data_IF_834653915315
#
_entry.id   IF_834653915315
#
_cell.length_a   1.000
_cell.length_b   1.000
_cell.length_c   1.000
_cell.angle_alpha   90.00
_cell.angle_beta   90.00
_cell.angle_gamma   90.00
#
_symmetry.space_group_name_H-M   'P 1'
#
loop_
_entity.id
_entity.type
_entity.pdbx_description
1 polymer ?
#
# COMPACT_ATOMS: atom_id res chain seq x y z
N UNK A 1 -3.79 -16.88 7.23
CA UNK A 1 -4.80 -16.63 8.53
C UNK A 1 -5.71 -15.61 8.46
N UNK A 2 -6.90 -15.50 8.03
CA UNK A 2 -7.92 -13.71 7.48
C UNK A 2 -7.46 -13.27 9.70
N UNK A 3 -7.42 -12.09 9.50
CA UNK A 3 -7.08 -11.69 11.02
C UNK A 3 -8.20 -10.24 11.08
N UNK A 4 -8.90 -10.10 12.38
CA UNK A 4 -10.16 -8.88 12.05
C UNK A 4 -9.72 -7.42 11.85
N UNK A 5 -7.54 -7.21 12.01
CA UNK A 5 -6.99 -6.37 11.74
C UNK A 5 -7.25 -6.03 10.11
N UNK A 6 -7.17 -7.29 9.51
CA UNK A 6 -7.70 -7.24 8.05
C UNK A 6 -8.72 -6.95 7.22
N UNK A 7 -9.70 -7.32 7.51
CA UNK A 7 -11.16 -7.02 7.33
C UNK A 7 -11.33 -5.37 7.58
N UNK A 8 -10.81 -5.15 8.88
CA UNK A 8 -11.05 -3.72 9.15
C UNK A 8 -10.59 -2.79 8.15
N UNK A 9 -8.71 -3.42 8.00
CA UNK A 9 -7.96 -2.44 7.19
C UNK A 9 -8.33 -2.06 5.77
N UNK A 10 -9.03 -3.40 5.00
CA UNK A 10 -10.00 -3.53 3.64
C UNK A 10 -11.27 -2.66 3.82
N UNK A 11 -11.83 -2.64 4.99
CA UNK A 11 -13.09 -1.15 5.02
C UNK A 11 -12.69 -0.40 5.05
N UNK A 12 -11.58 0.19 6.03
CA UNK A 12 -11.22 1.45 5.96
C UNK A 12 -10.58 2.00 4.39
N UNK A 13 -9.91 1.35 4.26
CA UNK A 13 -9.72 1.43 2.46
C UNK A 13 -10.62 1.74 1.49
N UNK A 14 -11.35 0.88 1.18
CA UNK A 14 -12.52 0.84 0.90
C UNK A 14 -13.46 2.41 1.01
N UNK A 15 -13.32 2.83 2.33
CA UNK A 15 -14.15 4.04 1.88
C UNK A 15 -13.13 5.66 1.85
N UNK A 16 -11.92 5.03 1.50
CA UNK A 16 -10.71 6.13 1.89
C UNK A 16 -10.73 6.60 0.03
N UNK A 17 -10.87 5.01 -0.77
CA UNK A 17 -10.91 4.83 -2.45
C UNK A 17 -12.10 5.46 -3.19
N UNK A 18 -13.05 4.93 -2.31
CA UNK A 18 -14.60 5.37 -3.03
C UNK A 18 -14.06 7.31 -2.39
N UNK A 19 -14.25 8.30 -1.47
CA UNK A 19 -14.32 9.36 -1.40
C UNK A 19 -13.25 9.86 -2.60
N UNK A 20 -12.33 9.43 -2.54
CA UNK A 20 -11.09 9.91 -3.15
C UNK A 20 -11.30 10.00 -4.90
N UNK A 21 -12.20 9.13 -5.06
CA UNK A 21 -12.52 8.89 -6.63
C UNK A 21 -13.66 9.23 -7.17
N UNK A 22 -14.52 9.99 -5.80
CA UNK A 22 -16.11 10.94 -6.02
C UNK A 22 -14.92 12.23 -6.19
N UNK A 23 -14.08 12.70 -5.66
CA UNK A 23 -13.81 13.98 -5.68
C UNK A 23 -12.63 13.68 -7.21
N UNK A 24 -11.90 12.96 -7.40
CA UNK A 24 -11.91 13.27 -8.60
C UNK A 24 -12.42 12.81 -9.72
N UNK A 25 -13.65 12.56 -9.79
CA UNK A 25 -14.66 12.91 -10.83
C UNK A 25 -15.94 13.79 -10.79
N UNK A 26 -15.50 14.96 -9.64
CA UNK A 26 -16.30 15.97 -8.83
C UNK A 26 -17.72 15.40 -8.82
N UNK A 27 -17.94 14.16 -8.09
CA UNK A 27 -18.96 13.75 -7.73
C UNK A 27 -19.10 13.44 -6.12
N UNK A 28 -20.20 14.01 -5.63
CA UNK A 28 -20.26 13.70 -3.87
C UNK A 28 -20.59 11.80 -3.94
N UNK A 29 -20.15 11.48 -2.89
CA UNK A 29 -20.19 9.99 -2.44
C UNK A 29 -21.43 9.75 -1.63
N UNK A 30 -21.93 8.72 -2.22
CA UNK A 30 -23.12 8.09 -1.31
C UNK A 30 -22.76 7.50 0.32
N UNK A 31 -22.64 7.94 0.94
CA UNK A 31 -22.73 7.76 2.23
C UNK A 31 -23.87 6.62 2.68
N UNK A 32 -25.10 6.40 2.78
CA UNK A 32 -25.86 5.22 2.66
C UNK A 32 -25.03 3.85 2.03
N UNK A 33 -24.85 3.83 0.36
CA UNK A 33 -24.52 3.00 -0.07
C UNK A 33 -23.00 2.26 0.48
N UNK A 34 -22.37 3.29 0.57
CA UNK A 34 -20.59 2.66 1.60
C UNK A 34 -21.63 2.43 2.95
N UNK A 35 -22.46 2.89 3.15
CA UNK A 35 -22.69 1.66 5.12
C UNK A 35 -23.12 0.58 4.44
N UNK A 36 -23.86 0.37 3.27
CA UNK A 36 -24.56 -1.13 2.79
C UNK A 36 -23.46 -1.78 2.58
N UNK A 37 -22.33 -1.27 1.75
CA UNK A 37 -21.19 -2.02 0.96
C UNK A 37 -20.38 -2.64 2.31
N UNK A 38 -20.00 -1.91 3.23
CA UNK A 38 -19.35 -2.35 4.66
C UNK A 38 -20.13 -3.28 5.35
N UNK A 39 -21.32 -3.38 5.07
CA UNK A 39 -22.47 -4.47 5.95
C UNK A 39 -22.06 -5.48 5.56
N UNK A 40 -22.56 -5.45 4.06
CA UNK A 40 -22.71 -6.55 3.24
C UNK A 40 -20.95 -7.52 2.96
N UNK A 41 -20.10 -6.91 3.31
CA UNK A 41 -18.53 -7.20 3.43
C UNK A 41 -18.76 -7.81 4.82
N UNK A 42 -19.30 -7.23 6.13
CA UNK A 42 -18.90 -7.71 6.99
C UNK A 42 -19.92 -8.88 7.51
N UNK A 43 -21.21 -9.11 7.10
CA UNK A 43 -22.03 -9.86 6.81
C UNK A 43 -21.39 -11.40 5.86
N UNK A 44 -20.20 -11.54 5.62
CA UNK A 44 -19.15 -12.51 4.87
C UNK A 44 -18.52 -13.07 5.80
N UNK A 45 -18.34 -12.84 7.15
CA UNK A 45 -17.60 -13.11 8.09
C UNK A 45 -18.36 -13.47 9.61
N UNK A 46 -19.62 -13.10 9.23
CA UNK A 46 -20.67 -13.57 10.63
C UNK A 46 -20.47 -15.50 10.56
N UNK A 47 -20.79 -15.48 11.93
CA UNK A 47 -20.41 -16.81 12.59
C UNK A 47 -19.27 -17.62 12.15
N UNK A 48 -18.38 -17.08 11.96
CA UNK A 48 -16.72 -17.34 11.73
C UNK A 48 -16.29 -16.86 12.96
N UNK A 49 -15.77 -17.77 13.31
CA UNK A 49 -14.83 -17.96 14.98
C UNK A 49 -13.58 -17.23 15.09
N UNK A 50 -13.37 -16.71 14.18
CA UNK A 50 -11.52 -16.42 13.74
C UNK A 50 -12.04 -14.53 13.61
N UNK A 51 -13.24 -14.04 13.54
CA UNK A 51 -13.18 -13.08 13.23
C UNK A 51 -14.55 -12.26 14.72
N UNK A 52 -13.84 -11.02 15.20
CA UNK A 52 -14.05 -10.38 15.99
C UNK A 52 -15.19 -9.21 15.46
N UNK A 53 -16.78 -9.74 15.34
CA UNK A 53 -17.17 -8.93 13.95
C UNK A 53 -17.55 -7.56 14.77
N UNK A 54 -17.80 -7.60 16.27
CA UNK A 54 -18.18 -6.45 17.16
C UNK A 54 -16.82 -5.20 17.24
N UNK A 55 -15.86 -5.75 17.53
CA UNK A 55 -14.69 -5.00 16.97
C UNK A 55 -14.56 -4.57 16.20
N UNK A 56 -15.20 -5.28 14.33
CA UNK A 56 -14.74 -4.55 13.08
C UNK A 56 -16.22 -3.50 13.40
N UNK A 57 -17.27 -3.95 13.71
CA UNK A 57 -17.97 -2.94 13.64
C UNK A 57 -18.68 -1.43 14.44
N UNK A 58 -17.42 -1.69 15.64
CA UNK A 58 -17.43 -0.63 16.67
C UNK A 58 -15.88 0.26 16.11
N UNK A 59 -15.42 0.11 14.96
CA UNK A 59 -14.10 0.90 14.84
C UNK A 59 -13.95 0.89 13.54
N UNK A 60 -14.22 -0.01 12.23
CA UNK A 60 -14.35 0.54 11.06
C UNK A 60 -14.61 1.80 10.58
N UNK A 61 -15.58 2.28 11.38
CA UNK A 61 -16.37 3.65 10.66
C UNK A 61 -16.05 4.85 11.57
N UNK A 62 -15.34 4.51 12.97
CA UNK A 62 -14.56 6.03 13.02
C UNK A 62 -13.50 6.34 12.84
N UNK A 63 -12.44 4.91 12.17
CA UNK A 63 -11.09 5.53 11.74
C UNK A 63 -11.51 5.87 10.37
N UNK A 64 -12.30 5.52 9.10
CA UNK A 64 -12.91 5.41 7.99
C UNK A 64 -12.81 7.08 7.73
N UNK A 65 -14.22 7.48 8.89
CA UNK A 65 -14.35 8.83 8.67
C UNK A 65 -13.12 9.55 9.12
N UNK A 66 -12.08 9.24 10.40
CA UNK A 66 -11.15 10.23 10.49
C UNK A 66 -10.48 10.21 9.53
N UNK A 67 -9.89 9.12 8.65
CA UNK A 67 -9.28 9.48 7.53
C UNK A 67 -9.77 10.21 6.33
N UNK A 68 -11.10 9.94 6.17
CA UNK A 68 -11.86 10.91 5.20
C UNK A 68 -11.39 12.32 5.49
N UNK A 69 -11.78 12.86 6.63
CA UNK A 69 -12.01 14.09 7.15
C UNK A 69 -10.62 14.60 7.39
N UNK A 70 -9.20 13.94 7.76
CA UNK A 70 -8.37 14.71 7.97
C UNK A 70 -7.53 14.31 7.16
N UNK A 71 -7.52 13.76 6.03
CA UNK A 71 -6.73 13.49 5.08
C UNK A 71 -7.26 13.42 3.59
N UNK A 72 -8.14 12.49 3.06
CA UNK A 72 -8.96 12.37 1.88
C UNK A 72 -9.45 13.22 1.28
N UNK A 73 -10.19 14.28 1.91
CA UNK A 73 -10.84 15.83 1.51
C UNK A 73 -10.22 16.57 0.88
N UNK A 74 -8.53 17.00 2.03
CA UNK A 74 -7.95 17.88 2.20
C UNK A 74 -6.46 17.63 1.37
N UNK A 75 -6.47 16.94 0.43
CA UNK A 75 -5.36 15.95 -0.03
C UNK A 75 -5.96 16.14 -2.03
N UNK A 76 -5.00 16.56 -2.91
CA UNK A 76 -5.24 16.30 -4.17
C UNK A 76 -4.87 15.02 -4.64
N UNK A 77 -5.88 14.26 -4.14
CA UNK A 77 -5.46 12.65 -4.56
C UNK A 77 -5.88 12.69 -6.39
N UNK A 78 -5.32 12.43 -7.14
CA UNK A 78 -5.06 12.20 -8.62
C UNK A 78 -5.30 10.99 -9.05
N UNK A 79 -5.28 9.90 -8.47
CA UNK A 79 -5.41 8.52 -8.95
C UNK A 79 -5.81 7.33 -7.76
N UNK A 80 -6.34 6.21 -7.96
CA UNK A 80 -6.44 5.24 -6.40
C UNK A 80 -6.71 4.10 -7.04
N UNK A 81 -5.71 3.15 -6.60
CA UNK A 81 -5.99 1.87 -7.15
C UNK A 81 -5.13 1.65 -8.00
N UNK A 82 -3.74 1.99 -8.20
CA UNK A 82 -3.19 1.81 -9.66
C UNK A 82 -2.24 1.20 -10.02
N UNK A 83 -2.76 0.19 -11.15
CA UNK A 83 -2.08 -1.33 -10.97
C UNK A 83 -0.52 -1.14 -12.05
N UNK A 84 0.59 -1.18 -12.07
CA UNK A 84 1.57 -0.94 -12.57
C UNK A 84 2.17 -2.67 -12.74
N UNK A 85 3.21 -2.80 -13.48
CA UNK A 85 3.90 -3.79 -13.74
C UNK A 85 4.83 -3.75 -14.61
N UNK A 86 6.49 -3.94 -13.92
CA UNK A 86 7.91 -4.56 -14.89
C UNK A 86 8.38 -5.65 -14.79
N UNK A 87 9.05 -5.94 -16.11
CA UNK A 87 9.64 -7.19 -16.31
C UNK A 87 10.76 -6.95 -15.99
N UNK A 88 11.63 -7.00 -14.78
CA UNK A 88 12.96 -6.66 -13.85
C UNK A 88 13.89 -7.22 -14.74
N UNK A 89 13.80 -8.68 -15.04
CA UNK A 89 14.85 -9.80 -15.96
C UNK A 89 13.79 -11.11 -16.49
N UNK A 90 14.28 -11.33 -17.86
CA UNK A 90 12.94 -12.55 -18.54
C UNK A 90 12.57 -13.32 -17.24
N UNK A 91 11.13 -13.39 -17.24
CA UNK A 91 10.43 -13.97 -16.71
C UNK A 91 10.37 -13.88 -14.94
N UNK A 92 10.47 -12.68 -14.70
CA UNK A 92 10.71 -12.21 -13.30
C UNK A 92 9.90 -10.66 -13.21
N UNK A 93 8.75 -10.76 -12.48
CA UNK A 93 8.19 -9.06 -12.49
C UNK A 93 8.14 -8.30 -11.56
N UNK A 94 8.21 -7.38 -11.34
CA UNK A 94 7.78 -6.29 -10.12
C UNK A 94 6.59 -6.03 -10.49
N UNK A 95 5.54 -6.12 -9.72
CA UNK A 95 4.11 -5.61 -10.02
C UNK A 95 3.40 -5.33 -8.91
N UNK A 96 2.19 -4.27 -8.81
CA UNK A 96 1.29 -3.99 -7.47
C UNK A 96 0.72 -3.33 -7.46
N UNK A 97 -0.60 -3.08 -6.57
CA UNK A 97 -1.20 -1.83 -6.76
C UNK A 97 -0.84 -0.60 -5.74
N UNK A 98 -1.04 0.77 -5.75
CA UNK A 98 -0.76 1.61 -5.11
C UNK A 98 -2.39 1.98 -5.00
N UNK A 99 -2.43 2.43 -3.32
CA UNK A 99 -3.49 2.75 -2.85
C UNK A 99 -3.85 4.34 -3.20
N UNK A 100 -3.09 5.38 -3.76
CA UNK A 100 -3.15 6.67 -4.10
C UNK A 100 -1.79 7.29 -4.66
N UNK A 101 -2.03 8.00 -5.88
CA UNK A 101 -1.28 8.89 -6.24
C UNK A 101 -1.62 10.55 -5.51
N UNK A 102 -0.85 11.46 -5.15
CA UNK A 102 -1.35 12.95 -4.66
C UNK A 102 0.22 13.99 -5.42
N UNK A 103 -0.66 14.72 -5.35
CA UNK A 103 0.11 16.15 -5.86
C UNK A 103 0.06 17.05 -4.37
N UNK A 104 0.80 17.95 -4.61
CA UNK A 104 0.48 18.97 -3.48
C UNK A 104 0.58 19.90 -4.16
N UNK A 105 0.05 20.34 -6.12
CA UNK A 105 -0.57 21.20 -6.62
C UNK A 105 -2.17 20.90 -6.63
N UNK A 106 -3.35 21.79 -6.12
CA UNK A 106 -4.57 21.41 -6.59
C UNK A 106 -5.22 21.10 -7.74
N UNK A 107 -4.56 21.66 -9.13
CA UNK A 107 -5.06 21.44 -10.20
C UNK A 107 -4.36 20.37 -11.40
N UNK A 108 -3.61 19.86 -10.34
CA UNK A 108 -2.63 18.43 -11.37
C UNK A 108 -3.67 17.54 -11.06
N UNK A 109 -3.75 17.01 -12.48
CA UNK A 109 -4.74 15.70 -12.59
C UNK A 109 -3.51 14.82 -13.23
N UNK A 110 -4.28 13.43 -13.23
CA UNK A 110 -3.77 11.90 -13.29
C UNK A 110 -2.77 12.40 -14.76
N UNK A 111 -3.84 13.16 -15.77
CA UNK A 111 -3.24 13.05 -17.30
C UNK A 111 -1.83 14.34 -17.43
N UNK A 112 -1.92 15.17 -16.34
CA UNK A 112 -0.71 16.01 -16.15
C UNK A 112 0.36 15.21 -16.02
N UNK A 113 0.18 14.35 -14.83
CA UNK A 113 1.25 13.58 -14.19
C UNK A 113 1.83 12.95 -15.48
N UNK A 114 0.97 11.64 -16.42
CA UNK A 114 1.53 11.52 -17.15
C UNK A 114 2.28 11.74 -18.27
N UNK A 115 1.67 13.08 -18.71
CA UNK A 115 2.58 13.94 -19.51
C UNK A 115 3.39 14.79 -18.80
N UNK A 116 3.85 14.85 -17.94
CA UNK A 116 4.94 15.82 -17.55
C UNK A 116 4.65 17.03 -17.24
N UNK A 117 3.25 17.30 -16.97
CA UNK A 117 3.00 18.48 -17.19
C UNK A 117 2.42 19.08 -16.21
N UNK A 118 2.28 18.08 -14.81
CA UNK A 118 2.13 18.68 -13.52
C UNK A 118 2.97 19.82 -12.61
N UNK A 119 2.72 20.45 -11.95
CA UNK A 119 3.23 21.54 -11.11
C UNK A 119 3.42 21.06 -9.93
N UNK A 120 2.68 20.26 -9.51
CA UNK A 120 3.00 19.66 -8.06
C UNK A 120 4.05 18.86 -8.08
N UNK A 121 4.66 18.63 -6.61
CA UNK A 121 5.41 17.77 -6.41
C UNK A 121 4.61 16.40 -6.34
N UNK A 122 4.92 15.56 -6.59
CA UNK A 122 4.61 14.16 -6.97
C UNK A 122 4.64 12.85 -5.51
N UNK A 123 3.79 12.93 -4.83
CA UNK A 123 3.90 11.39 -3.91
C UNK A 123 3.10 10.44 -3.95
N UNK A 124 3.68 8.90 -4.48
CA UNK A 124 2.93 7.59 -3.92
C UNK A 124 2.60 7.45 -2.31
N UNK A 125 1.29 7.53 -2.01
CA UNK A 125 0.73 7.23 -0.90
C UNK A 125 0.27 6.06 -0.53
N UNK A 126 0.33 5.64 0.70
CA UNK A 126 -0.16 4.02 0.74
C UNK A 126 -0.97 4.00 2.58
N UNK A 127 -2.17 3.74 2.06
CA UNK A 127 -3.37 3.87 3.78
C UNK A 127 -2.62 2.75 4.61
N UNK A 128 -2.79 3.10 5.54
CA UNK A 128 -2.41 1.80 6.76
C UNK A 128 -3.75 2.13 7.90
N UNK A 129 -3.70 1.06 8.41
CA UNK A 129 -4.78 1.29 10.48
C UNK A 129 -3.20 0.54 11.25
N UNK A 130 -3.43 1.54 12.15
CA UNK A 130 -2.63 0.64 13.14
C UNK A 130 -3.34 0.75 14.47
N UNK A 131 -3.24 -0.26 15.76
CA UNK A 131 -3.78 -0.34 16.90
C UNK A 131 -3.17 0.45 17.98
N UNK A 132 -1.71 1.06 17.39
CA UNK A 132 -1.10 1.79 18.14
C UNK A 132 -0.24 2.79 17.45
N UNK A 133 0.39 4.19 17.82
CA UNK A 133 0.56 5.47 17.34
C UNK A 133 2.16 4.04 16.60
N UNK A 134 2.33 4.80 15.16
CA UNK A 134 3.17 4.27 14.95
C UNK A 134 4.73 5.16 15.28
N UNK A 135 5.67 4.77 15.10
CA UNK A 135 6.98 5.72 15.60
C UNK A 135 7.96 6.06 13.97
N UNK A 136 7.66 5.65 13.34
CA UNK A 136 8.40 5.64 12.13
C UNK A 136 7.80 5.20 10.79
N UNK A 137 8.65 5.31 9.93
CA UNK A 137 8.56 4.93 8.30
C UNK A 137 9.27 3.78 8.39
N UNK A 138 9.06 2.46 8.79
CA UNK A 138 10.32 1.21 9.08
C UNK A 138 10.96 0.91 7.96
N UNK A 139 11.59 -0.01 7.75
CA UNK A 139 12.49 -0.68 7.05
C UNK A 139 11.37 -0.97 5.88
N UNK A 140 10.68 -2.49 6.30
CA UNK A 140 9.37 -3.37 5.71
C UNK A 140 8.93 -1.86 4.58
N UNK A 141 7.98 -1.38 4.90
CA UNK A 141 6.90 -0.20 4.32
C UNK A 141 7.93 0.28 3.37
N UNK A 142 9.13 1.16 4.05
CA UNK A 142 9.95 1.76 2.85
C UNK A 142 10.13 1.05 1.53
N UNK A 143 10.88 -0.69 1.79
CA UNK A 143 10.50 -1.19 0.29
C UNK A 143 9.93 -1.29 0.02
N UNK A 144 8.25 -1.61 0.24
CA UNK A 144 7.29 -1.34 -0.46
C UNK A 144 6.94 -0.26 -0.63
N UNK A 145 7.07 0.56 -0.16
CA UNK A 145 6.68 2.16 -1.06
C UNK A 145 8.04 2.94 -2.00
N UNK A 146 9.22 2.33 -1.89
CA UNK A 146 9.99 2.51 -2.87
C UNK A 146 9.79 1.77 -4.43
N UNK A 147 9.72 0.20 -4.15
CA UNK A 147 9.37 -0.70 -4.69
C UNK A 147 7.75 0.29 -6.12
N UNK A 148 7.05 0.65 -5.62
CA UNK A 148 5.88 1.51 -6.37
C UNK A 148 6.47 2.97 -6.82
N UNK A 149 7.13 3.28 -5.90
CA UNK A 149 8.06 4.81 -6.76
C UNK A 149 8.89 4.63 -7.74
N UNK A 150 9.94 3.50 -7.80
CA UNK A 150 10.47 2.63 -9.09
C UNK A 150 9.76 2.59 -9.81
N UNK A 151 8.66 1.54 -9.80
CA UNK A 151 7.44 1.11 -11.07
C UNK A 151 7.41 2.89 -11.83
N UNK A 152 6.22 3.37 -11.31
CA UNK A 152 6.07 4.50 -12.06
C UNK A 152 7.05 5.42 -12.10
N UNK A 153 8.38 5.47 -11.46
CA UNK A 153 9.62 5.92 -12.35
C UNK A 153 9.98 5.34 -13.60
N UNK A 154 10.34 4.01 -13.78
CA UNK A 154 10.00 3.50 -14.43
C UNK A 154 9.24 3.49 -16.12
N UNK A 155 8.18 3.71 -16.14
CA UNK A 155 7.11 4.22 -16.54
C UNK A 155 6.72 5.30 -16.98
N UNK A 156 7.72 6.12 -16.75
CA UNK A 156 7.98 7.94 -17.31
C UNK A 156 7.41 8.47 -16.47
N UNK A 157 6.84 8.46 -14.78
CA UNK A 157 6.12 9.17 -14.19
C UNK A 157 7.28 9.81 -12.92
N UNK A 158 7.43 11.20 -12.83
CA UNK A 158 8.55 11.34 -12.05
C UNK A 158 7.77 11.53 -10.55
N UNK A 159 8.50 10.44 -9.48
CA UNK A 159 7.72 10.53 -8.20
C UNK A 159 8.66 10.84 -7.40
N UNK A 160 8.43 12.45 -6.59
CA UNK A 160 9.48 13.00 -5.73
C UNK A 160 9.39 12.37 -4.27
N UNK A 161 8.15 11.94 -3.79
CA UNK A 161 8.42 11.65 -2.29
C UNK A 161 7.28 10.29 -2.24
N UNK A 162 7.37 9.39 -1.01
CA UNK A 162 6.39 8.58 -0.64
C UNK A 162 6.34 8.74 0.61
N UNK A 163 4.98 8.21 0.60
CA UNK A 163 4.11 8.32 2.19
C UNK A 163 3.64 7.45 2.53
N UNK A 164 3.56 6.87 4.61
CA UNK A 164 2.56 6.31 4.91
C UNK A 164 1.31 7.32 5.40
N UNK A 165 0.15 7.11 5.23
CA UNK A 165 -0.65 7.92 5.94
C UNK A 165 -1.27 6.50 6.82
N UNK A 166 -1.28 6.22 8.52
CA UNK A 166 -1.45 5.75 8.89
C UNK A 166 -3.08 6.24 9.69
N UNK A 167 -4.00 5.28 9.98
CA UNK A 167 -5.37 6.28 10.95
C UNK A 167 -5.10 5.15 12.19
N UNK A 168 -4.86 5.66 13.43
CA UNK A 168 -4.87 5.08 14.53
C UNK A 168 -5.92 4.70 14.95
N UNK A 169 -6.30 3.38 15.45
CA UNK A 169 -7.48 3.34 16.60
C UNK A 169 -7.61 4.03 17.53
N UNK A 170 -8.55 4.44 18.08
CA UNK A 170 -8.67 5.35 19.47
C UNK A 170 -8.04 4.09 20.70
N UNK A 171 -6.80 5.34 21.69
CA UNK A 171 -6.50 4.18 22.90
C UNK A 171 -6.82 4.89 24.19
N UNK A 172 -6.38 4.58 25.40
CA UNK A 172 -6.69 5.19 26.47
C UNK A 172 -6.18 6.50 26.22
N UNK A 173 -4.76 7.33 25.84
CA UNK A 173 -4.48 8.28 25.92
C UNK A 173 -4.56 8.59 24.32
N UNK A 174 -5.37 7.92 23.18
CA UNK A 174 -4.62 9.05 22.04
C UNK A 174 -6.08 8.95 21.03
N UNK A 175 -7.08 9.95 20.83
CA UNK A 175 -8.06 9.75 20.24
C UNK A 175 -7.84 9.09 18.95
N UNK A 176 -9.45 8.84 17.89
CA UNK A 176 -9.13 8.41 16.61
C UNK A 176 -7.82 9.68 15.35
N UNK A 177 -7.41 9.13 14.94
CA UNK A 177 -6.40 10.46 14.03
C UNK A 177 -5.58 10.04 13.62
N UNK A 178 -4.61 10.48 12.03
CA UNK A 178 -3.89 10.26 11.34
C UNK A 178 -2.74 10.64 11.34
N UNK A 179 -1.77 9.74 11.32
CA UNK A 179 -0.31 10.41 10.96
C UNK A 179 0.28 9.99 9.76
N UNK A 180 1.73 10.99 9.55
CA UNK A 180 1.79 10.79 8.04
C UNK A 180 2.86 10.88 8.42
N UNK A 181 4.11 10.11 7.32
CA UNK A 181 5.55 9.89 7.37
C UNK A 181 6.12 9.70 5.78
N UNK A 182 6.67 11.07 5.25
CA UNK A 182 6.56 11.72 4.15
C UNK A 182 8.48 11.36 4.19
N UNK A 183 8.69 10.83 2.92
CA UNK A 183 10.22 10.56 2.43
C UNK A 183 10.66 10.55 1.30
N UNK A 184 11.20 11.48 1.07
CA UNK A 184 11.86 11.82 -0.52
C UNK A 184 12.38 10.57 -0.99
N UNK A 185 12.04 10.85 -2.40
CA UNK A 185 12.37 9.93 -3.34
C UNK A 185 13.25 10.20 -4.65
N UNK A 186 14.57 10.96 -3.98
CA UNK A 186 15.48 10.95 -4.52
C UNK A 186 16.52 9.92 -5.05
N UNK A 187 17.49 9.79 -6.14
CA UNK A 187 18.58 9.35 -6.52
C UNK A 187 18.80 8.37 -5.30
N UNK A 188 19.53 8.64 -4.67
CA UNK A 188 19.80 7.57 -3.53
C UNK A 188 18.86 6.29 -3.18
N UNK A 189 17.30 6.92 -3.46
CA UNK A 189 16.22 6.09 -2.56
C UNK A 189 16.15 5.43 -3.86
N UNK A 190 15.74 5.89 -4.95
CA UNK A 190 16.17 4.93 -6.73
C UNK A 190 16.79 4.42 -6.48
N UNK A 191 18.47 4.59 -6.40
CA UNK A 191 19.79 3.53 -6.78
C UNK A 191 19.85 2.33 -5.44
N UNK A 192 19.20 2.54 -4.61
CA UNK A 192 19.16 2.07 -3.21
C UNK A 192 18.09 0.45 -3.51
N UNK A 193 16.61 1.07 -4.17
CA UNK A 193 15.64 0.04 -4.27
C UNK A 193 16.01 -0.78 -5.35
N UNK A 194 16.96 0.06 -6.55
CA UNK A 194 17.02 -0.87 -7.74
C UNK A 194 17.96 -1.85 -7.94
N UNK A 195 19.10 -1.60 -7.01
CA UNK A 195 19.92 -2.25 -6.24
C UNK A 195 19.56 -3.41 -5.82
N UNK A 196 18.39 -3.70 -4.82
CA UNK A 196 17.33 -4.32 -4.56
C UNK A 196 16.89 -5.58 -4.97
N UNK A 197 16.00 -5.02 -5.89
CA UNK A 197 14.95 -5.35 -7.13
C UNK A 197 16.18 -5.90 -7.85
N UNK A 198 17.29 -6.00 -8.93
CA UNK A 198 18.13 -6.67 -9.15
C UNK A 198 18.85 -7.32 -8.70
N UNK A 199 19.19 -7.56 -7.54
CA UNK A 199 19.58 -8.70 -6.82
C UNK A 199 18.64 -9.99 -5.86
N UNK A 200 17.33 -9.47 -6.08
CA UNK A 200 15.79 -10.28 -5.99
C UNK A 200 15.79 -11.06 -7.50
N UNK A 201 16.31 -10.52 -8.81
CA UNK A 201 15.96 -10.66 -9.92
C UNK A 201 16.90 -11.72 -10.21
N UNK A 202 18.42 -11.22 -9.87
CA UNK A 202 19.51 -12.21 -10.18
C UNK A 202 19.48 -13.91 -9.13
N UNK A 203 19.18 -13.77 -8.05
CA UNK A 203 18.44 -14.44 -6.99
C UNK A 203 17.56 -15.45 -7.45
N UNK A 204 16.38 -15.15 -8.19
CA UNK A 204 15.65 -16.48 -8.80
C UNK A 204 15.79 -16.51 -10.05
N UNK A 205 17.39 -16.25 -10.82
CA UNK A 205 17.78 -16.60 -11.62
C UNK A 205 18.88 -17.67 -11.13
N UNK A 206 19.46 -17.50 -10.32
CA UNK A 206 20.70 -18.45 -9.73
C UNK A 206 20.21 -19.57 -9.14
N UNK A 207 18.60 -19.07 -8.28
CA UNK A 207 18.02 -20.31 -8.15
C UNK A 207 17.52 -21.14 -8.48
N UNK A 208 16.91 -20.98 -10.17
CA UNK A 208 16.58 -21.76 -11.59
C UNK A 208 17.79 -22.76 -11.73
N UNK A 209 18.76 -21.72 -12.18
CA UNK A 209 20.18 -21.82 -12.99
C UNK A 209 21.13 -23.32 -12.59
N UNK A 210 21.43 -22.96 -11.04
CA UNK A 210 22.50 -23.91 -10.29
C UNK A 210 21.65 -24.45 -9.16
N UNK A 211 20.58 -25.79 -9.42
CA UNK A 211 19.78 -26.30 -8.31
C UNK A 211 20.75 -26.79 -7.15
N UNK A 212 22.18 -26.93 -7.35
CA UNK A 212 23.12 -27.50 -6.56
C UNK A 212 23.28 -26.46 -5.41
N UNK A 213 22.91 -25.23 -6.12
CA UNK A 213 23.56 -23.93 -4.72
C UNK A 213 22.19 -23.26 -4.11
N UNK A 214 20.63 -24.02 -4.28
CA UNK A 214 19.90 -23.78 -3.88
C UNK A 214 19.91 -23.77 -2.19
N UNK A 215 20.04 -24.40 -1.62
CA UNK A 215 20.34 -24.64 -0.23
C UNK A 215 21.24 -23.43 0.54
N UNK A 216 22.05 -22.44 -0.18
CA UNK A 216 23.11 -21.27 -0.24
C UNK A 216 21.82 -20.01 -0.22
N UNK A 217 21.22 -20.24 -0.88
CA UNK A 217 19.69 -19.09 -1.41
C UNK A 217 19.27 -19.21 -0.12
N UNK A 218 18.21 -20.27 0.43
CA UNK A 218 17.43 -20.37 0.68
C UNK A 218 18.06 -20.33 2.06
N UNK A 219 19.23 -20.55 2.46
CA UNK A 219 19.86 -20.51 3.64
C UNK A 219 19.16 -22.14 4.46
N UNK A 220 19.21 -23.08 4.09
CA UNK A 220 18.50 -24.46 4.46
C UNK A 220 19.74 -25.33 3.67
N UNK A 221 20.01 -25.82 4.55
CA UNK A 221 21.10 -26.89 4.21
C UNK A 221 20.79 -28.55 3.84
N UNK A 222 19.58 -28.42 4.10
CA UNK A 222 18.19 -29.92 3.87
C UNK A 222 18.49 -29.97 2.10
N UNK A 223 18.23 -28.94 1.57
CA UNK A 223 17.85 -28.59 0.39
C UNK A 223 19.24 -29.22 -0.72
N UNK A 224 20.41 -29.65 0.25
CA UNK A 224 21.70 -29.71 -0.36
C UNK A 224 21.81 -31.62 -0.45
N UNK A 225 20.89 -32.23 0.65
CA UNK A 225 20.62 -33.24 1.08
C UNK A 225 19.85 -34.37 0.38
N UNK A 226 18.56 -33.52 -0.43
CA UNK A 226 17.13 -33.73 -0.74
C UNK A 226 16.50 -34.23 0.86
N UNK A 227 17.04 -34.14 1.93
CA UNK A 227 16.49 -34.51 3.25
C UNK A 227 15.14 -33.31 3.46
N UNK A 228 14.36 -32.86 3.02
CA UNK A 228 13.29 -32.39 3.07
C UNK A 228 11.95 -33.22 3.81
N UNK A 229 12.06 -32.78 4.84
CA UNK A 229 10.60 -33.42 5.60
C UNK A 229 9.25 -33.28 4.41
N UNK A 230 9.12 -34.91 4.57
CA UNK A 230 8.07 -34.97 3.63
C UNK A 230 6.76 -34.93 4.20
N UNK A 231 5.57 -33.81 3.80
CA UNK A 231 4.59 -34.09 4.60
C UNK A 231 3.76 -35.38 5.03
#
# INVERSE_FOLDING_TARGET
QGSTATVNGTLVHHVAETVANCAINGTDYDGELLRQEASDYIDKFRGKEEYDISSIESTWKDMGEALVKEYVINTNIVATELYEQLELIPNVYLAGTMDAIVSSAPTDTWEDIKAGKHVGSITVRDWKTASTKPSSFNYAYTLQAYCYAYLLTKSGVKIDNVELCFVVKATKTLPIRTFNFIKPFDSQAFDFIEGILKLIGESVQCFKDWPDMQYLLASDYRLKNNDIPRP
#
